data_IF_418329289736
#
_entry.id   IF_418329289736
#
_cell.length_a   1.000
_cell.length_b   1.000
_cell.length_c   1.000
_cell.angle_alpha   90.00
_cell.angle_beta   90.00
_cell.angle_gamma   90.00
#
_symmetry.space_group_name_H-M   'P 1'
#
loop_
_entity.id
_entity.type
_entity.pdbx_description
1 polymer ?
#
# COMPACT_ATOMS: atom_id res chain seq x y z
N UNK A 1 7.97 -20.03 0.98
CA UNK A 1 7.84 -19.00 1.12
C UNK A 1 6.08 -19.80 1.52
N UNK A 2 5.80 -19.08 2.98
CA UNK A 2 4.48 -19.20 3.64
C UNK A 2 3.29 -19.50 3.24
N UNK A 3 2.17 -20.32 2.85
CA UNK A 3 1.21 -20.22 2.38
C UNK A 3 0.01 -19.29 2.23
N UNK A 4 0.00 -18.14 3.45
CA UNK A 4 -0.52 -17.43 4.22
C UNK A 4 0.43 -16.22 2.88
N UNK A 5 1.88 -16.58 2.61
CA UNK A 5 2.12 -14.85 2.05
C UNK A 5 1.57 -15.19 0.35
N UNK A 6 1.79 -16.14 -0.23
CA UNK A 6 0.99 -16.26 -1.70
C UNK A 6 -0.31 -15.66 -1.53
N UNK A 7 -1.08 -16.59 -0.69
CA UNK A 7 -2.77 -15.94 -0.50
C UNK A 7 -2.90 -14.93 -0.20
N UNK A 8 -2.28 -13.64 0.26
CA UNK A 8 -2.35 -12.58 0.70
C UNK A 8 -1.57 -11.70 -0.59
N UNK A 9 -0.39 -11.93 -1.23
CA UNK A 9 -0.01 -11.27 -2.24
C UNK A 9 -0.86 -11.47 -3.46
N UNK A 10 -1.63 -12.96 -4.03
CA UNK A 10 -2.64 -13.38 -4.81
C UNK A 10 -3.84 -11.69 -4.37
N UNK A 11 -4.52 -11.86 -3.32
CA UNK A 11 -5.48 -11.11 -3.01
C UNK A 11 -5.58 -9.56 -3.39
N UNK A 12 -4.10 -9.45 -3.02
CA UNK A 12 -3.65 -8.02 -3.13
C UNK A 12 -3.38 -7.58 -4.63
N UNK A 13 -2.77 -8.22 -5.43
CA UNK A 13 -2.69 -8.49 -6.36
C UNK A 13 -4.14 -8.43 -7.50
N UNK A 14 -4.72 -8.92 -6.82
CA UNK A 14 -6.38 -8.84 -7.87
C UNK A 14 -6.89 -7.46 -7.21
N UNK A 15 -7.04 -7.06 -5.94
CA UNK A 15 -7.19 -5.88 -6.18
C UNK A 15 -6.33 -4.29 -6.52
N UNK A 16 -5.53 -4.81 -6.98
CA UNK A 16 -4.70 -3.78 -7.44
C UNK A 16 -4.93 -3.91 -9.19
N UNK A 17 -4.83 -5.04 -9.81
CA UNK A 17 -5.50 -5.14 -10.81
C UNK A 17 -6.79 -5.26 -11.54
N UNK A 18 -7.62 -5.16 -10.29
CA UNK A 18 -9.34 -4.57 -10.71
C UNK A 18 -9.09 -3.35 -10.76
N UNK A 19 -8.62 -2.57 -9.74
CA UNK A 19 -8.41 -1.00 -9.38
C UNK A 19 -7.65 -0.63 -10.50
N UNK A 20 -7.10 -1.27 -11.31
CA UNK A 20 -6.01 -0.33 -12.52
C UNK A 20 -7.02 -0.57 -13.79
N UNK A 21 -7.50 -1.55 -13.65
CA UNK A 21 -8.72 -2.01 -14.98
C UNK A 21 -9.88 -0.76 -14.89
N UNK A 22 -10.71 -0.92 -13.89
CA UNK A 22 -11.20 0.54 -13.60
C UNK A 22 -10.85 2.03 -13.66
N UNK A 23 -9.80 2.25 -13.43
CA UNK A 23 -9.33 3.42 -13.74
C UNK A 23 -8.81 3.28 -15.11
N UNK A 24 -8.31 2.53 -16.15
CA UNK A 24 -8.17 2.68 -17.44
C UNK A 24 -9.41 2.83 -18.05
N UNK A 25 -10.49 2.21 -17.89
CA UNK A 25 -12.00 2.26 -18.10
C UNK A 25 -12.45 3.36 -17.81
N UNK A 26 -12.44 4.27 -16.99
CA UNK A 26 -12.61 5.65 -16.17
C UNK A 26 -11.75 6.60 -17.33
N UNK A 27 -10.89 6.28 -17.57
CA UNK A 27 -9.85 6.89 -18.48
C UNK A 27 -10.42 7.59 -19.68
N UNK A 28 -10.97 6.12 -20.45
CA UNK A 28 -11.57 6.35 -21.40
C UNK A 28 -13.21 6.59 -21.57
N UNK A 29 -14.12 7.07 -20.39
CA UNK A 29 -15.12 7.69 -20.26
C UNK A 29 -14.73 9.18 -19.69
N UNK A 30 -13.66 9.85 -20.02
CA UNK A 30 -13.60 10.74 -19.02
C UNK A 30 -14.22 12.14 -20.23
N UNK A 31 -14.52 13.00 -19.23
CA UNK A 31 -15.00 13.97 -19.95
C UNK A 31 -14.43 14.74 -20.99
N UNK A 32 -15.05 14.72 -22.47
CA UNK A 32 -13.91 15.40 -23.30
C UNK A 32 -14.55 16.67 -23.56
N UNK A 33 -13.78 18.27 -23.97
CA UNK A 33 -13.99 19.18 -24.00
C UNK A 33 -15.04 19.38 -25.34
N UNK A 34 -15.35 19.01 -26.05
CA UNK A 34 -16.64 18.96 -27.11
C UNK A 34 -17.82 18.96 -26.13
N UNK A 35 -17.83 17.60 -24.93
CA UNK A 35 -19.26 17.42 -24.16
C UNK A 35 -19.26 18.61 -23.47
N UNK A 36 -18.83 19.73 -22.95
CA UNK A 36 -18.87 21.30 -21.92
C UNK A 36 -19.69 21.80 -22.78
N UNK A 37 -20.75 21.94 -21.97
CA UNK A 37 -22.04 23.04 -22.90
C UNK A 37 -21.08 24.21 -22.11
N UNK A 38 -21.25 25.61 -23.08
CA UNK A 38 -21.31 26.81 -22.62
C UNK A 38 -22.60 27.69 -22.63
N UNK A 39 -23.27 28.58 -21.83
CA UNK A 39 -24.15 29.32 -21.96
C UNK A 39 -24.18 30.64 -20.52
N UNK A 40 -24.35 31.58 -21.21
CA UNK A 40 -24.33 32.79 -20.24
C UNK A 40 -22.92 33.02 -19.41
N UNK A 41 -21.53 32.53 -19.43
CA UNK A 41 -20.96 32.75 -19.08
C UNK A 41 -20.16 31.71 -17.62
N UNK A 42 -21.47 30.82 -17.80
CA UNK A 42 -20.92 29.07 -17.50
C UNK A 42 -20.44 28.06 -18.24
N UNK A 43 -20.46 27.10 -17.51
CA UNK A 43 -20.01 26.16 -18.22
C UNK A 43 -20.27 24.74 -17.34
N UNK A 44 -21.15 24.23 -17.94
CA UNK A 44 -21.88 22.65 -17.78
C UNK A 44 -20.89 21.12 -17.73
N UNK A 45 -21.09 20.95 -16.83
CA UNK A 45 -20.33 19.94 -16.76
C UNK A 45 -20.95 18.66 -16.51
N UNK A 46 -21.63 17.63 -17.94
CA UNK A 46 -22.45 16.69 -17.39
C UNK A 46 -21.92 15.61 -16.73
N UNK A 47 -22.65 14.85 -16.21
CA UNK A 47 -22.56 13.59 -14.73
C UNK A 47 -21.47 12.59 -16.49
N UNK A 48 -20.26 11.87 -15.68
CA UNK A 48 -19.79 11.49 -16.40
C UNK A 48 -19.64 9.54 -15.74
N UNK A 49 -19.52 8.84 -16.26
CA UNK A 49 -19.32 7.51 -15.23
C UNK A 49 -17.63 6.92 -14.87
N UNK A 50 -17.03 7.72 -15.48
CA UNK A 50 -15.69 7.57 -15.06
C UNK A 50 -15.64 8.25 -13.56
N UNK A 51 -16.96 9.01 -13.30
CA UNK A 51 -16.65 9.52 -11.76
C UNK A 51 -16.79 8.25 -10.71
N UNK A 52 -17.71 7.82 -11.21
CA UNK A 52 -17.92 5.93 -10.44
C UNK A 52 -16.41 5.61 -10.05
N UNK A 53 -16.39 5.39 -11.47
CA UNK A 53 -15.77 4.16 -12.24
C UNK A 53 -14.34 4.34 -10.78
N UNK A 54 -13.77 5.79 -11.01
CA UNK A 54 -12.86 6.49 -10.53
C UNK A 54 -13.10 6.36 -8.31
N UNK A 55 -14.07 6.21 -8.19
CA UNK A 55 -14.21 6.12 -6.70
C UNK A 55 -14.09 4.52 -6.57
N UNK A 56 -14.72 3.82 -7.52
CA UNK A 56 -14.36 2.00 -6.95
C UNK A 56 -12.67 1.89 -7.09
N UNK A 57 -12.64 2.41 -8.20
CA UNK A 57 -10.71 2.09 -8.28
C UNK A 57 -9.79 2.14 -6.93
N UNK A 58 -10.29 3.81 -6.96
CA UNK A 58 -9.33 4.45 -5.55
C UNK A 58 -9.96 3.52 -3.94
N UNK A 59 -11.33 3.10 -4.16
CA UNK A 59 -11.64 1.81 -3.02
C UNK A 59 -10.93 0.66 -3.26
N UNK A 60 -10.71 0.45 -4.51
CA UNK A 60 -9.99 -0.62 -4.03
C UNK A 60 -8.50 -1.25 -4.14
N UNK A 61 -7.61 0.22 -4.40
CA UNK A 61 -6.48 0.67 -3.97
C UNK A 61 -6.38 1.08 -2.96
N UNK A 62 -6.95 1.67 -2.12
CA UNK A 62 -7.44 1.56 -0.45
C UNK A 62 -7.36 -0.01 0.18
N UNK A 63 -8.31 -0.47 -0.19
CA UNK A 63 -8.28 -1.71 0.17
C UNK A 63 -6.80 -2.66 0.11
N UNK A 64 -6.24 -2.83 -1.11
CA UNK A 64 -5.30 -3.61 -1.58
C UNK A 64 -3.71 -2.96 0.16
N UNK A 65 -3.81 -1.64 -0.02
CA UNK A 65 -3.03 -1.02 0.92
C UNK A 65 -3.12 -1.44 2.04
N UNK A 66 -4.43 -1.63 2.60
CA UNK A 66 -4.33 -1.70 3.99
C UNK A 66 -4.57 -3.21 4.65
N UNK A 67 -4.67 -3.99 3.44
CA UNK A 67 -4.18 -5.41 3.79
C UNK A 67 -2.67 -5.85 3.94
N UNK A 68 -2.13 -4.83 2.76
CA UNK A 68 -0.03 -5.02 3.04
C UNK A 68 -0.21 -4.51 4.35
N UNK A 69 -0.95 -3.30 5.25
CA UNK A 69 -0.15 -2.37 6.41
C UNK A 69 -0.76 -3.32 7.58
N UNK A 70 -1.69 -4.12 7.52
CA UNK A 70 -2.39 -4.63 8.33
C UNK A 70 -1.62 -6.08 8.58
N UNK A 71 -1.24 -6.53 7.38
CA UNK A 71 -0.14 -8.05 7.41
C UNK A 71 1.54 -7.79 7.40
N UNK A 72 1.83 -6.26 7.44
CA UNK A 72 3.25 -5.96 7.87
C UNK A 72 3.27 -5.95 9.66
N UNK A 73 2.05 -4.98 10.08
CA UNK A 73 2.07 -4.46 11.74
C UNK A 73 1.36 -6.26 12.02
N UNK A 74 1.04 -6.56 11.92
CA UNK A 74 0.24 -7.76 12.44
C UNK A 74 1.44 -9.10 12.73
N UNK A 75 2.04 -9.66 11.93
CA UNK A 75 2.94 -10.59 11.59
C UNK A 75 4.54 -10.28 12.41
N UNK A 76 4.67 -9.17 13.08
CA UNK A 76 5.64 -9.15 14.28
C UNK A 76 6.45 -8.22 13.65
N UNK A 77 6.56 -6.72 12.86
CA UNK A 77 7.73 -5.74 12.90
C UNK A 77 8.13 -4.91 13.94
N UNK A 78 7.21 -4.91 14.87
CA UNK A 78 7.44 -3.90 16.11
C UNK A 78 8.26 -4.54 17.63
N UNK A 79 8.66 -5.51 17.91
CA UNK A 79 9.27 -5.92 18.41
C UNK A 79 10.58 -6.09 17.98
N UNK A 80 11.60 -4.64 19.12
CA UNK A 80 12.80 -4.14 18.55
C UNK A 80 13.80 -5.98 18.97
N UNK A 81 13.79 -6.31 18.22
CA UNK A 81 15.06 -7.51 18.41
C UNK A 81 16.47 -6.84 18.63
N UNK A 82 16.72 -6.31 19.84
CA UNK A 82 18.20 -5.74 19.75
C UNK A 82 19.30 -6.33 18.87
N UNK A 83 19.66 -5.20 17.69
CA UNK A 83 20.78 -5.07 16.60
C UNK A 83 20.14 -4.49 15.72
N UNK A 84 21.21 -3.95 14.85
CA UNK A 84 21.17 -3.23 13.37
C UNK A 84 20.66 -3.67 12.29
N UNK A 85 19.39 -3.06 12.03
CA UNK A 85 18.81 -3.76 10.61
C UNK A 85 19.42 -4.08 9.61
N UNK A 86 19.46 -5.58 9.76
CA UNK A 86 20.63 -6.11 8.16
C UNK A 86 20.24 -5.92 6.85
N UNK A 87 21.09 -5.90 5.83
CA UNK A 87 21.01 -5.03 4.14
C UNK A 87 19.34 -5.75 3.85
N UNK A 88 18.95 -6.77 4.42
CA UNK A 88 16.97 -7.27 3.56
C UNK A 88 16.67 -6.27 4.34
N UNK A 89 16.16 -6.03 5.81
CA UNK A 89 15.41 -5.03 6.11
C UNK A 89 15.25 -3.64 5.62
N UNK A 90 16.51 -3.19 5.09
CA UNK A 90 16.97 -2.13 4.90
C UNK A 90 16.45 -1.64 3.62
N UNK A 91 16.43 -2.85 3.01
CA UNK A 91 15.39 -2.75 1.81
C UNK A 91 14.34 -2.84 1.92
N UNK A 92 13.42 -3.81 2.48
CA UNK A 92 11.89 -3.77 3.33
C UNK A 92 11.37 -2.48 3.70
N UNK A 93 12.26 -2.08 4.47
CA UNK A 93 11.80 -1.05 4.67
C UNK A 93 11.30 0.58 3.73
N UNK A 94 12.51 0.91 3.04
CA UNK A 94 12.62 1.31 1.97
C UNK A 94 11.12 0.98 0.45
N UNK A 95 11.21 0.09 0.39
CA UNK A 95 9.94 -0.92 -0.58
C UNK A 95 8.80 -0.50 0.31
N UNK A 96 8.41 -0.39 1.95
CA UNK A 96 7.38 -0.24 2.04
C UNK A 96 7.23 1.46 2.12
N UNK A 97 8.01 1.94 2.02
CA UNK A 97 7.85 4.02 2.92
C UNK A 97 7.69 3.86 0.80
N UNK A 98 8.44 3.91 -0.43
CA UNK A 98 8.11 3.77 -1.72
C UNK A 98 6.68 3.27 -2.38
N UNK A 99 6.21 2.55 -1.40
CA UNK A 99 4.84 1.62 -1.43
C UNK A 99 3.75 2.62 -1.12
N UNK A 100 4.06 3.10 -0.24
CA UNK A 100 3.08 4.14 0.24
C UNK A 100 2.89 5.40 -0.29
N UNK A 101 4.42 6.33 -0.47
CA UNK A 101 4.28 7.16 -1.51
C UNK A 101 3.54 7.02 -2.63
N UNK A 102 3.62 6.23 -3.45
CA UNK A 102 2.83 5.36 -4.60
C UNK A 102 1.64 5.71 -4.78
N UNK A 103 1.02 4.81 -3.55
CA UNK A 103 -0.24 4.79 -2.73
C UNK A 103 -0.83 5.65 -2.98
N UNK A 104 -0.40 6.74 -2.22
CA UNK A 104 -0.63 8.36 -1.65
C UNK A 104 -0.96 9.07 -3.17
N UNK A 105 0.05 9.10 -4.14
CA UNK A 105 0.25 9.92 -5.71
C UNK A 105 -0.95 9.06 -6.43
N UNK A 106 -1.44 7.75 -6.18
CA UNK A 106 -2.44 6.91 -6.90
C UNK A 106 -3.26 7.49 -6.63
N UNK A 107 -3.60 7.50 -5.31
CA UNK A 107 -4.74 8.14 -4.47
C UNK A 107 -5.38 9.25 -5.00
N UNK A 108 -4.15 10.51 -4.67
CA UNK A 108 -4.62 11.81 -5.06
C UNK A 108 -5.07 11.82 -6.56
N UNK A 109 -4.36 11.13 -7.23
CA UNK A 109 -4.60 11.22 -9.14
C UNK A 109 -5.92 10.64 -9.32
N UNK A 110 -6.38 9.54 -8.52
CA UNK A 110 -7.66 8.84 -8.53
C UNK A 110 -8.81 10.05 -8.01
N UNK A 111 -8.46 10.89 -7.13
CA UNK A 111 -9.33 11.78 -6.64
C UNK A 111 -9.52 12.80 -7.02
N UNK A 112 -8.26 13.24 -7.48
CA UNK A 112 -8.68 14.33 -9.00
C UNK A 112 -9.25 13.96 -10.05
N UNK A 113 -9.11 13.01 -10.89
CA UNK A 113 -9.87 12.80 -11.66
C UNK A 113 -11.28 12.47 -11.28
N UNK A 114 -11.68 11.75 -9.87
CA UNK A 114 -13.01 12.54 -9.87
C UNK A 114 -13.86 13.39 -9.66
N UNK A 115 -12.92 14.51 -9.04
CA UNK A 115 -13.59 15.67 -8.82
C UNK A 115 -13.48 16.32 -9.95
N UNK A 116 -13.00 16.24 -10.84
CA UNK A 116 -13.27 16.68 -12.20
C UNK A 116 -14.20 15.52 -13.02
N UNK A 117 -14.52 14.88 -13.25
CA UNK A 117 -15.35 14.18 -14.01
C UNK A 117 -16.93 14.21 -12.89
N UNK A 118 -16.88 15.06 -11.82
CA UNK A 118 -18.10 15.15 -11.18
C UNK A 118 -18.99 16.22 -11.83
N UNK A 119 -20.55 15.91 -11.82
CA UNK A 119 -21.13 16.71 -12.28
C UNK A 119 -21.61 17.92 -11.57
N UNK A 120 -21.15 19.03 -11.89
CA UNK A 120 -21.10 20.54 -11.79
C UNK A 120 -21.52 21.61 -12.75
N UNK A 121 -21.43 22.49 -12.23
CA UNK A 121 -21.43 24.04 -13.34
C UNK A 121 -20.36 25.33 -12.80
N UNK A 122 -19.39 25.44 -13.59
CA UNK A 122 -18.20 26.14 -13.01
C UNK A 122 -18.07 27.24 -14.01
N UNK A 123 -17.97 28.70 -13.38
CA UNK A 123 -17.86 29.68 -14.21
C UNK A 123 -16.68 29.45 -15.43
N UNK A 124 -16.90 30.07 -16.44
CA UNK A 124 -15.55 30.43 -17.38
C UNK A 124 -14.59 31.26 -17.30
N UNK A 125 -13.59 30.77 -17.56
CA UNK A 125 -12.45 31.57 -17.36
C UNK A 125 -12.16 32.65 -18.47
N UNK A 126 -11.84 34.20 -17.99
CA UNK A 126 -11.56 34.72 -19.14
C UNK A 126 -10.17 34.55 -19.44
N UNK A 127 -9.33 34.61 -20.47
CA UNK A 127 -8.17 34.30 -20.51
C UNK A 127 -7.90 35.44 -22.18
N UNK A 128 -7.62 36.58 -21.57
CA UNK A 128 -7.36 38.04 -23.02
C UNK A 128 -8.98 38.08 -23.23
N UNK A 129 -9.22 37.96 -24.57
CA UNK A 129 -10.27 38.31 -25.48
C UNK A 129 -11.12 36.81 -25.62
N UNK A 130 -10.46 35.55 -25.16
CA UNK A 130 -11.45 34.06 -25.16
C UNK A 130 -11.63 34.10 -24.14
N UNK A 131 -12.89 33.32 -23.73
CA UNK A 131 -13.55 32.36 -23.14
C UNK A 131 -13.37 30.85 -23.37
N UNK A 132 -12.92 30.15 -22.04
CA UNK A 132 -12.69 29.12 -21.78
C UNK A 132 -12.88 28.46 -20.65
N UNK A 133 -13.38 27.36 -21.08
CA UNK A 133 -13.74 26.13 -19.84
C UNK A 133 -12.58 25.38 -19.28
N UNK A 134 -12.68 24.96 -18.50
CA UNK A 134 -11.76 24.43 -17.09
C UNK A 134 -11.21 23.04 -17.68
N UNK A 135 -10.87 22.48 -18.24
CA UNK A 135 -11.03 20.96 -18.43
C UNK A 135 -9.73 20.05 -17.83
N UNK A 136 -9.72 18.98 -17.18
CA UNK A 136 -8.52 18.16 -17.12
C UNK A 136 -8.03 16.93 -18.10
N UNK A 137 -6.59 17.50 -18.31
CA UNK A 137 -5.85 17.01 -19.16
C UNK A 137 -6.22 15.55 -19.03
N UNK A 138 -6.31 14.76 -20.32
CA UNK A 138 -6.22 13.20 -19.79
C UNK A 138 -4.92 12.86 -19.44
N UNK A 139 -5.33 11.04 -19.07
CA UNK A 139 -3.76 10.57 -17.94
C UNK A 139 -3.70 10.56 -17.16
N UNK A 140 -4.65 11.16 -16.31
CA UNK A 140 -4.71 11.20 -14.82
C UNK A 140 -5.14 9.55 -14.24
N UNK A 141 -5.76 9.16 -14.79
CA UNK A 141 -6.80 7.89 -13.85
C UNK A 141 -5.46 6.47 -14.43
N UNK A 142 -5.30 7.11 -15.48
CA UNK A 142 -4.39 6.23 -16.65
C UNK A 142 -2.92 6.23 -15.57
N UNK A 143 -2.57 7.72 -14.96
CA UNK A 143 -0.76 7.36 -14.10
C UNK A 143 -1.22 7.07 -12.29
N UNK A 144 -2.64 6.83 -12.26
CA UNK A 144 -3.22 6.72 -10.87
C UNK A 144 -2.74 4.97 -10.96
N UNK A 145 -3.53 4.25 -12.03
CA UNK A 145 -3.82 2.73 -12.07
C UNK A 145 -2.17 2.54 -12.33
N UNK A 146 -1.39 3.04 -12.66
CA UNK A 146 -0.31 2.69 -13.05
C UNK A 146 0.73 2.62 -11.58
N UNK A 147 1.01 3.79 -10.79
CA UNK A 147 1.00 3.76 -9.60
C UNK A 147 0.61 2.68 -8.63
N UNK A 148 -0.36 2.95 -8.59
CA UNK A 148 -1.64 1.86 -8.01
C UNK A 148 -0.81 0.18 -8.37
N UNK A 149 -0.18 -0.01 -9.21
CA UNK A 149 0.14 -0.75 -9.53
C UNK A 149 1.42 -0.97 -8.98
N UNK A 150 2.09 -0.23 -9.23
CA UNK A 150 4.16 -0.12 -8.54
C UNK A 150 3.53 -0.27 -7.02
N UNK A 151 2.68 0.43 -6.75
CA UNK A 151 2.20 0.60 -4.93
C UNK A 151 2.42 -0.98 -4.34
N UNK A 152 1.32 -1.75 -5.06
CA UNK A 152 1.09 -2.76 -5.17
C UNK A 152 2.40 -4.13 -5.09
N UNK A 153 3.15 -3.71 -5.90
CA UNK A 153 3.77 -4.98 -6.39
C UNK A 153 5.14 -4.42 -5.24
N UNK A 154 5.44 -2.94 -5.17
CA UNK A 154 6.55 -2.57 -4.29
C UNK A 154 6.08 -3.33 -2.43
N UNK A 155 4.53 -3.14 -2.21
CA UNK A 155 4.35 -3.73 -0.97
C UNK A 155 4.25 -5.31 -0.98
N UNK A 156 3.69 -5.86 -1.95
CA UNK A 156 4.12 -6.93 -1.84
C UNK A 156 5.65 -7.74 -2.11
N UNK A 157 6.74 -7.29 -2.25
CA UNK A 157 7.88 -7.55 -2.51
C UNK A 157 8.26 -6.98 -0.79
N UNK A 158 8.28 -6.09 -0.59
CA UNK A 158 8.48 -5.91 1.03
C UNK A 158 8.10 -6.94 1.81
N UNK A 159 6.54 -6.86 1.91
CA UNK A 159 5.91 -8.42 2.62
C UNK A 159 6.64 -9.46 2.00
N UNK A 160 6.94 -10.00 1.43
CA UNK A 160 7.92 -11.18 0.67
C UNK A 160 9.22 -11.25 1.68
N UNK A 161 10.13 -10.04 1.43
CA UNK A 161 11.26 -9.73 2.08
C UNK A 161 11.34 -10.00 3.25
N UNK A 162 10.20 -9.14 4.42
CA UNK A 162 10.15 -9.86 5.47
C UNK A 162 9.93 -10.84 6.48
N UNK A 163 8.77 -11.98 5.20
CA UNK A 163 8.83 -13.56 5.68
C UNK A 163 9.58 -14.48 5.48
N UNK A 164 10.87 -14.30 4.51
CA UNK A 164 11.84 -15.25 4.39
C UNK A 164 12.37 -15.78 5.89
N UNK A 165 12.10 -16.67 5.73
CA UNK A 165 12.59 -17.35 7.41
C UNK A 165 14.06 -17.19 7.19
N UNK A 166 14.97 -17.06 8.63
CA UNK A 166 16.17 -17.38 8.32
C UNK A 166 16.99 -19.16 8.07
N UNK A 167 16.28 -19.51 7.81
CA UNK A 167 16.83 -20.81 7.43
C UNK A 167 17.15 -20.81 5.82
N UNK A 168 16.51 -20.18 4.75
CA UNK A 168 16.90 -20.21 3.60
C UNK A 168 17.92 -19.57 2.82
N UNK A 169 19.16 -18.81 4.23
CA UNK A 169 20.55 -18.54 3.22
C UNK A 169 21.24 -19.71 2.91
N UNK A 170 21.51 -20.00 1.37
CA UNK A 170 22.23 -20.61 0.44
C UNK A 170 23.98 -20.44 1.44
N UNK A 171 24.07 -21.43 2.36
CA UNK A 171 25.28 -21.43 3.40
C UNK A 171 26.63 -21.14 2.22
N UNK A 172 27.49 -20.42 2.61
CA UNK A 172 28.95 -20.43 1.37
C UNK A 172 29.29 -21.20 1.87
N UNK A 173 29.76 -22.62 0.58
CA UNK A 173 30.30 -23.75 1.04
C UNK A 173 31.47 -23.44 1.76
N UNK A 174 31.67 -24.34 3.03
CA UNK A 174 33.04 -24.97 3.76
C UNK A 174 33.05 -24.15 5.41
N UNK A 175 32.18 -24.77 6.74
CA UNK A 175 32.50 -24.95 7.47
C UNK A 175 31.26 -25.90 7.80
N UNK A 176 31.52 -26.99 8.41
CA UNK A 176 30.79 -28.36 9.16
C UNK A 176 30.46 -28.08 10.28
N UNK A 177 29.59 -28.46 11.29
CA UNK A 177 29.01 -27.92 12.51
C UNK A 177 29.85 -28.36 13.69
N UNK A 178 29.92 -27.47 14.36
CA UNK A 178 29.83 -27.84 16.09
C UNK A 178 28.72 -28.73 16.79
N UNK A 179 28.52 -29.71 17.18
CA UNK A 179 27.62 -30.33 17.58
C UNK A 179 27.55 -30.29 19.28
N UNK A 180 26.55 -30.26 19.90
CA UNK A 180 25.94 -30.10 21.23
C UNK A 180 25.12 -29.12 21.83
N UNK A 181 24.13 -29.54 22.61
CA UNK A 181 23.52 -30.68 22.98
C UNK A 181 22.49 -30.05 23.72
N UNK A 182 21.32 -30.37 24.18
CA UNK A 182 20.04 -30.98 25.24
C UNK A 182 20.23 -29.40 26.13
N UNK A 183 18.50 -29.04 26.37
CA UNK A 183 17.50 -28.73 27.06
C UNK A 183 17.88 -29.23 28.55
N UNK A 184 17.62 -28.34 29.75
CA UNK A 184 16.48 -28.78 30.65
C UNK A 184 15.91 -27.28 31.18
N UNK A 185 15.04 -27.46 31.76
CA UNK A 185 13.61 -26.75 32.32
C UNK A 185 14.34 -26.80 34.02
N UNK A 186 14.33 -26.22 34.56
CA UNK A 186 13.97 -25.72 35.97
C UNK A 186 13.42 -24.28 36.53
N UNK A 187 12.19 -23.80 36.85
CA UNK A 187 11.90 -22.97 38.03
C UNK A 187 13.05 -23.01 39.26
N UNK A 188 13.40 -22.23 39.87
CA UNK A 188 14.06 -21.98 41.11
C UNK A 188 13.25 -20.80 42.25
N UNK A 189 12.36 -20.93 42.46
CA UNK A 189 11.46 -19.75 43.49
C UNK A 189 12.61 -19.98 44.72
N UNK A 190 13.11 -19.02 45.24
CA UNK A 190 13.63 -19.19 46.35
C UNK A 190 12.90 -19.59 47.66
N UNK A 191 13.44 -20.58 48.75
CA UNK A 191 12.56 -20.26 49.97
C UNK A 191 13.38 -19.34 50.99
N UNK A 192 12.63 -19.04 51.91
CA UNK A 192 13.30 -18.43 53.36
C UNK A 192 13.72 -19.23 54.00
N UNK A 193 15.07 -18.94 54.85
CA UNK A 193 15.44 -19.56 56.20
C UNK A 193 14.77 -19.46 57.51
N UNK A 194 14.70 -20.71 57.81
CA UNK A 194 13.75 -21.39 59.30
C UNK A 194 14.19 -20.18 60.48
N UNK A 195 13.88 -20.17 61.39
CA UNK A 195 13.82 -19.72 62.99
C UNK A 195 14.47 -21.00 63.46
N UNK A 196 15.01 -20.19 64.13
CA UNK A 196 15.62 -21.84 65.66
C UNK A 196 15.99 -20.36 66.88
N UNK A 197 14.76 -20.30 67.88
CA UNK A 197 15.39 -19.34 68.83
C UNK A 197 15.26 -20.50 69.93
N UNK A 198 16.30 -20.78 70.55
CA UNK A 198 16.71 -21.47 71.88
C UNK A 198 17.70 -20.86 72.73
N UNK A 199 17.59 -19.94 73.97
CA UNK A 199 18.06 -20.60 75.37
C UNK A 199 19.67 -20.80 75.40
N UNK A 200 19.97 -20.09 76.09
CA UNK A 200 21.34 -19.84 77.53
C UNK A 200 20.72 -18.44 78.11
#
# INVERSE_FOLDING_TARGET
MDASVVVLSVVVLLFAVASAVLGFVAESKTLTPDEIEYSGGVCVYPAKPAYMLGICAAALLAAAQIIVSVAGVCCGCFKPRGGAPGPKRKKAASSIVLSWVAAAAAAASYAQGVSWNAATTRGAVVDGLFIKCEYLRGAVFRRAALLGLAAAVLGICAYAILRERPGDEPKPDGQQPAVGGAQNAQQQVAPLPPQVVSTV
#
